data_IF_901725977035
#
_entry.id   IF_901725977035
#
_cell.length_a   1.000
_cell.length_b   1.000
_cell.length_c   1.000
_cell.angle_alpha   90.00
_cell.angle_beta   90.00
_cell.angle_gamma   90.00
#
_symmetry.space_group_name_H-M   'P 1'
#
loop_
_entity.id
_entity.type
_entity.pdbx_description
1 polymer ?
#
# COMPACT_ATOMS: atom_id res chain seq x y z
N UNK A 1 -10.08 -7.76 -19.03
CA UNK A 1 -10.02 -7.30 -18.16
C UNK A 1 -9.39 -5.84 -18.09
N UNK A 2 -10.39 -5.01 -17.51
CA UNK A 2 -10.43 -3.59 -18.05
C UNK A 2 -9.68 -2.90 -16.80
N UNK A 3 -9.56 -3.20 -15.59
CA UNK A 3 -8.91 -2.59 -14.32
C UNK A 3 -8.19 -3.82 -13.98
N UNK A 4 -7.18 -3.36 -13.26
CA UNK A 4 -6.15 -3.93 -12.10
C UNK A 4 -6.25 -3.08 -10.98
N UNK A 5 -7.01 -3.98 -9.75
CA UNK A 5 -6.65 -3.96 -8.53
C UNK A 5 -5.27 -4.12 -7.90
N UNK A 6 -4.38 -3.36 -7.61
CA UNK A 6 -3.29 -4.34 -7.52
C UNK A 6 -2.66 -3.61 -6.05
N UNK A 7 -2.29 -4.46 -5.05
CA UNK A 7 -2.12 -4.30 -3.32
C UNK A 7 -0.52 -4.13 -3.36
N UNK A 8 -0.09 -2.99 -3.28
CA UNK A 8 1.24 -3.07 -2.67
C UNK A 8 1.56 -2.65 -1.40
N UNK A 9 2.32 -3.18 -0.29
CA UNK A 9 2.36 -2.90 1.16
C UNK A 9 3.60 -2.78 1.34
N UNK A 10 4.88 -3.20 1.05
CA UNK A 10 5.86 -2.37 1.51
C UNK A 10 7.25 -2.78 0.83
N UNK A 11 8.05 -1.51 0.63
CA UNK A 11 8.85 -1.07 -0.70
C UNK A 11 9.95 -1.95 -0.08
N UNK A 12 10.18 -2.42 1.12
CA UNK A 12 11.48 -3.09 1.40
C UNK A 12 10.98 -4.52 1.80
N UNK A 13 11.97 -5.22 1.16
CA UNK A 13 11.61 -6.86 0.62
C UNK A 13 11.79 -7.33 2.45
N UNK A 14 12.55 -7.55 2.74
CA UNK A 14 13.20 -7.51 4.38
C UNK A 14 11.94 -7.25 5.15
N UNK A 15 11.16 -6.08 5.15
CA UNK A 15 9.73 -5.63 6.06
C UNK A 15 8.89 -6.49 5.00
N UNK A 16 8.70 -6.28 4.14
CA UNK A 16 7.70 -7.44 3.26
C UNK A 16 7.98 -8.55 3.72
N UNK A 17 8.87 -9.39 3.92
CA UNK A 17 8.95 -10.68 4.24
C UNK A 17 8.59 -10.69 5.62
N UNK A 18 8.91 -9.79 6.73
CA UNK A 18 8.68 -10.11 7.73
C UNK A 18 6.59 -9.77 7.99
N UNK A 19 6.26 -8.66 6.99
CA UNK A 19 4.80 -8.61 7.63
C UNK A 19 3.93 -9.46 6.79
N UNK A 20 4.34 -10.38 5.67
CA UNK A 20 3.42 -10.90 4.67
C UNK A 20 3.91 -12.39 4.70
N UNK A 21 5.09 -12.91 5.48
CA UNK A 21 5.69 -13.86 4.52
C UNK A 21 6.45 -14.26 3.25
N UNK A 22 6.31 -13.32 2.48
CA UNK A 22 7.04 -13.38 1.27
C UNK A 22 7.31 -12.04 0.67
N UNK A 23 8.63 -12.43 -0.13
CA UNK A 23 9.06 -11.81 -1.07
C UNK A 23 8.39 -10.13 -2.06
N UNK A 24 8.50 -9.00 -2.02
CA UNK A 24 7.99 -7.97 -3.28
C UNK A 24 8.82 -8.41 -4.45
N UNK A 25 9.41 -8.92 -4.15
CA UNK A 25 10.36 -8.74 -5.90
C UNK A 25 9.33 -9.38 -7.14
N UNK A 26 8.39 -9.97 -6.65
CA UNK A 26 7.25 -10.80 -7.80
C UNK A 26 6.04 -10.03 -8.06
N UNK A 27 5.97 -9.56 -6.68
CA UNK A 27 4.69 -8.43 -6.69
C UNK A 27 5.14 -7.36 -7.99
N UNK A 28 7.05 -6.57 -7.51
CA UNK A 28 6.95 -5.64 -8.33
C UNK A 28 7.09 -5.98 -9.43
N UNK A 29 7.52 -7.07 -10.28
CA UNK A 29 7.97 -7.46 -11.74
C UNK A 29 6.21 -7.64 -12.23
N UNK A 30 5.26 -8.38 -11.55
CA UNK A 30 4.26 -8.42 -12.21
C UNK A 30 3.26 -7.08 -12.35
N UNK A 31 3.89 -6.19 -11.28
CA UNK A 31 3.07 -4.98 -11.63
C UNK A 31 3.53 -3.85 -12.90
N UNK A 32 5.14 -3.78 -12.80
CA UNK A 32 5.62 -3.30 -14.27
C UNK A 32 5.20 -4.27 -15.24
N UNK A 33 5.21 -5.46 -15.32
CA UNK A 33 4.71 -6.04 -16.48
C UNK A 33 2.97 -5.92 -17.03
N UNK A 34 2.22 -5.67 -16.10
CA UNK A 34 1.02 -5.24 -16.25
C UNK A 34 0.77 -3.69 -16.84
N UNK A 35 1.92 -2.94 -16.21
CA UNK A 35 1.65 -1.44 -16.90
C UNK A 35 2.05 -1.37 -18.23
N UNK A 36 3.21 -1.64 -18.05
CA UNK A 36 4.05 -1.76 -19.71
C UNK A 36 3.22 -2.33 -20.79
N UNK A 37 1.95 -3.58 -20.24
CA UNK A 37 1.49 -4.27 -21.62
C UNK A 37 0.04 -3.12 -21.46
N UNK A 38 0.21 -1.87 -20.89
CA UNK A 38 -1.05 -0.84 -20.87
C UNK A 38 -2.40 -1.19 -20.59
N UNK A 39 -2.26 -2.24 -19.19
CA UNK A 39 -3.26 -2.48 -18.58
C UNK A 39 -3.45 -1.08 -17.82
N UNK A 40 -4.83 -0.85 -17.31
CA UNK A 40 -5.43 0.26 -16.75
C UNK A 40 -4.66 -0.33 -15.01
N UNK A 41 -4.46 0.74 -14.01
CA UNK A 41 -4.04 -0.07 -13.13
C UNK A 41 -4.63 1.09 -11.58
N UNK A 42 -5.15 0.15 -10.77
CA UNK A 42 -4.76 1.09 -9.68
C UNK A 42 -4.34 0.32 -8.23
N UNK A 43 -3.47 1.11 -7.76
CA UNK A 43 -2.32 0.75 -6.70
C UNK A 43 -3.01 0.94 -5.80
N UNK A 44 -2.97 -0.03 -4.57
CA UNK A 44 -3.65 0.39 -3.49
C UNK A 44 -3.02 -0.34 -2.73
N UNK A 45 -2.56 0.53 -1.05
CA UNK A 45 -1.46 0.81 -0.54
C UNK A 45 -2.43 0.82 0.86
N UNK A 46 -2.07 -0.40 1.39
CA UNK A 46 -2.84 -0.34 3.40
C UNK A 46 -1.75 0.83 4.23
N UNK A 47 -2.21 1.48 4.43
CA UNK A 47 -1.61 2.28 5.61
C UNK A 47 -1.63 1.72 7.14
N UNK A 48 -0.58 1.65 7.81
CA UNK A 48 -0.98 0.71 8.65
C UNK A 48 0.71 1.28 9.57
N UNK A 49 -0.12 2.30 10.87
CA UNK A 49 0.71 2.80 11.40
C UNK A 49 2.29 2.11 11.99
N UNK A 50 3.49 2.51 11.67
CA UNK A 50 4.90 2.26 12.51
C UNK A 50 5.56 0.87 11.35
N UNK A 51 4.20 0.56 10.48
CA UNK A 51 5.36 -0.21 9.02
C UNK A 51 5.28 0.32 8.15
N UNK A 52 4.39 1.45 7.30
CA UNK A 52 4.41 1.86 6.24
C UNK A 52 4.00 3.45 5.92
N UNK A 53 3.45 3.80 7.19
CA UNK A 53 3.14 4.88 7.29
C UNK A 53 4.76 6.14 7.40
N UNK A 54 5.44 5.74 6.93
CA UNK A 54 7.13 6.77 7.35
C UNK A 54 7.18 7.99 6.16
N UNK A 55 6.91 8.97 5.81
CA UNK A 55 7.63 10.07 4.98
C UNK A 55 8.22 9.68 3.67
N UNK A 56 9.31 8.82 4.38
CA UNK A 56 10.60 7.96 3.28
C UNK A 56 10.19 6.66 2.87
N UNK A 57 9.21 5.53 3.35
CA UNK A 57 8.17 5.04 2.61
C UNK A 57 7.80 6.06 1.40
N UNK A 58 6.99 6.36 2.09
CA UNK A 58 6.05 7.16 1.18
C UNK A 58 6.43 7.88 0.00
N UNK A 59 7.37 8.24 0.32
CA UNK A 59 8.42 8.94 -1.04
C UNK A 59 8.91 7.83 -1.37
N UNK A 60 9.34 7.16 -1.36
CA UNK A 60 9.94 5.80 -2.41
C UNK A 60 9.01 5.23 -2.99
N UNK A 61 7.74 4.93 -2.54
CA UNK A 61 6.47 4.46 -3.17
C UNK A 61 6.15 5.26 -4.02
N UNK A 62 6.13 6.45 -3.89
CA UNK A 62 5.76 7.84 -4.86
C UNK A 62 6.25 7.86 -5.84
N UNK A 63 7.28 7.54 -5.54
CA UNK A 63 8.67 7.78 -6.81
C UNK A 63 8.31 6.57 -7.62
N UNK A 64 7.98 5.67 -7.36
CA UNK A 64 8.12 4.41 -7.75
C UNK A 64 6.64 3.98 -8.53
N UNK A 65 5.67 4.69 -8.11
CA UNK A 65 4.44 4.45 -8.74
C UNK A 65 4.33 5.67 -9.71
N UNK A 66 5.12 6.46 -9.93
CA UNK A 66 5.33 7.52 -10.46
C UNK A 66 5.77 7.21 -12.12
N UNK A 67 6.71 6.09 -12.09
CA UNK A 67 7.04 5.51 -12.72
C UNK A 67 6.54 4.37 -13.76
N UNK A 68 5.21 4.08 -13.32
CA UNK A 68 4.58 2.84 -13.65
C UNK A 68 3.51 3.59 -15.07
N UNK A 69 4.20 3.62 -16.28
CA UNK A 69 3.24 3.79 -17.41
C UNK A 69 1.50 3.17 -16.96
N UNK A 70 0.51 4.06 -17.35
CA UNK A 70 -0.75 2.90 -17.43
C UNK A 70 -1.55 3.42 -15.67
N UNK A 71 -0.79 3.86 -15.08
CA UNK A 71 -0.96 3.74 -13.30
C UNK A 71 -2.39 4.81 -13.73
N UNK A 72 -3.35 4.76 -13.19
CA UNK A 72 -4.83 5.52 -12.94
C UNK A 72 -4.71 6.21 -11.65
N UNK A 73 -4.75 5.36 -10.84
CA UNK A 73 -4.96 6.32 -9.53
C UNK A 73 -3.82 4.99 -8.38
N UNK A 74 -3.82 5.90 -7.23
CA UNK A 74 -3.46 5.29 -5.92
C UNK A 74 -4.35 5.20 -4.87
N UNK A 75 -5.14 4.35 -4.40
CA UNK A 75 -5.84 4.18 -3.46
C UNK A 75 -5.07 4.28 -1.87
N UNK A 76 -4.84 5.12 -1.07
CA UNK A 76 -4.42 5.03 0.46
C UNK A 76 -5.56 4.47 1.31
N UNK A 77 -5.42 2.86 1.39
CA UNK A 77 -5.95 2.61 2.59
C UNK A 77 -5.97 2.33 3.93
N UNK A 78 -6.80 3.33 4.78
CA UNK A 78 -6.50 3.33 6.54
C UNK A 78 -6.66 2.00 6.94
N UNK A 79 -5.66 1.74 7.50
CA UNK A 79 -6.00 0.09 8.39
C UNK A 79 -7.02 0.60 9.60
N UNK A 80 -7.93 -0.65 9.60
CA UNK A 80 -8.71 -0.79 10.61
C UNK A 80 -8.85 -1.90 11.38
N UNK A 81 -8.89 -2.15 12.88
CA UNK A 81 -8.60 -3.04 13.77
C UNK A 81 -9.36 -4.38 13.32
N UNK A 82 -10.60 -4.03 12.67
CA UNK A 82 -11.69 -5.32 12.62
C UNK A 82 -10.94 -6.65 12.50
N UNK A 83 -9.61 -7.15 12.06
CA UNK A 83 -9.41 -8.15 11.77
C UNK A 83 -9.15 -8.65 13.25
N UNK A 84 -8.28 -7.83 14.05
CA UNK A 84 -7.69 -8.45 15.47
C UNK A 84 -9.15 -9.61 16.06
N UNK A 85 -10.53 -9.44 16.50
CA UNK A 85 -11.41 -9.91 16.55
C UNK A 85 -11.70 -10.74 15.71
N UNK A 86 -11.66 -10.97 15.06
CA UNK A 86 -11.39 -12.65 13.65
C UNK A 86 -10.14 -13.35 14.34
N UNK A 87 -8.58 -12.50 14.54
CA UNK A 87 -7.76 -13.56 15.03
C UNK A 87 -8.29 -14.38 16.45
N UNK A 88 -8.75 -13.05 17.32
CA UNK A 88 -8.97 -13.89 18.61
C UNK A 88 -10.10 -15.03 18.45
N UNK A 89 -11.16 -14.91 17.75
CA UNK A 89 -11.53 -15.61 17.54
C UNK A 89 -11.57 -16.83 17.14
N UNK A 90 -10.43 -17.01 15.95
CA UNK A 90 -9.56 -18.20 15.74
C UNK A 90 -8.51 -18.69 16.69
N UNK A 91 -8.58 -18.26 18.01
CA UNK A 91 -7.69 -18.59 18.87
C UNK A 91 -5.79 -18.09 18.29
N UNK A 92 -5.67 -17.46 17.57
CA UNK A 92 -4.76 -17.24 16.90
C UNK A 92 -3.79 -16.03 17.23
N UNK A 93 -2.63 -15.13 17.69
CA UNK A 93 -2.08 -14.44 18.30
C UNK A 93 -2.31 -13.30 17.11
N UNK A 94 -2.04 -12.27 17.53
CA UNK A 94 -2.61 -10.58 16.57
C UNK A 94 -1.22 -10.27 16.50
N UNK A 95 0.05 -10.26 16.08
CA UNK A 95 1.03 -10.01 15.58
C UNK A 95 1.21 -8.76 14.88
N UNK A 96 0.39 -8.45 14.18
CA UNK A 96 0.28 -6.82 14.29
C UNK A 96 0.52 -5.37 15.06
N UNK A 97 1.35 -4.95 15.47
CA UNK A 97 1.68 -3.83 16.60
C UNK A 97 0.07 -3.39 16.85
N UNK A 98 -0.30 -3.31 18.04
CA UNK A 98 -1.50 -2.65 18.52
C UNK A 98 -1.97 -1.10 17.56
N UNK A 99 -2.15 -1.09 16.38
CA UNK A 99 -1.47 0.25 15.65
C UNK A 99 -3.31 0.43 15.45
N UNK A 100 -3.65 1.68 16.40
CA UNK A 100 -5.16 2.47 15.84
C UNK A 100 -4.70 2.72 14.59
N UNK A 101 -5.97 3.16 13.77
CA UNK A 101 -6.18 3.39 12.54
C UNK A 101 -5.07 4.65 12.17
N UNK A 102 -4.71 4.96 11.22
CA UNK A 102 -4.10 6.44 11.03
C UNK A 102 -4.74 7.32 11.11
N UNK A 103 -4.04 7.94 11.84
CA UNK A 103 -5.16 9.37 12.24
C UNK A 103 -5.39 10.00 10.98
N UNK A 104 -6.73 10.96 10.42
CA UNK A 104 -6.64 11.75 9.01
C UNK A 104 -5.54 12.87 8.75
N UNK A 105 -5.06 13.50 9.95
CA UNK A 105 -3.67 14.55 9.70
C UNK A 105 -2.97 13.60 8.99
N UNK A 106 -2.08 12.06 9.31
CA UNK A 106 -1.33 11.40 8.32
C UNK A 106 -1.66 10.90 7.28
N UNK A 107 -3.50 10.34 7.17
CA UNK A 107 -3.81 10.12 5.98
C UNK A 107 -3.52 11.45 4.47
N UNK A 108 -3.69 12.33 5.06
CA UNK A 108 -3.73 13.46 4.14
C UNK A 108 -2.46 14.40 4.09
N UNK A 109 -1.32 14.25 5.21
CA UNK A 109 0.07 14.63 4.82
C UNK A 109 0.47 13.21 3.47
N UNK A 110 0.28 11.89 3.72
CA UNK A 110 0.52 11.19 3.18
C UNK A 110 0.14 11.64 1.58
N UNK A 111 -1.18 11.63 1.58
CA UNK A 111 -1.74 11.78 0.29
C UNK A 111 -1.31 13.40 -0.36
N UNK A 112 -1.15 14.15 0.21
CA UNK A 112 -0.36 15.24 -0.10
C UNK A 112 1.49 14.77 -0.48
N UNK A 113 1.87 14.20 0.01
CA UNK A 113 3.72 13.62 -0.47
C UNK A 113 3.44 12.87 -1.86
N UNK A 114 2.43 12.38 -1.55
CA UNK A 114 1.97 11.40 -3.13
C UNK A 114 1.43 12.17 -4.31
N UNK A 115 0.80 13.43 -3.66
CA UNK A 115 0.20 14.51 -5.18
C UNK A 115 1.54 14.92 -5.61
N UNK A 116 2.75 15.55 -4.51
CA UNK A 116 3.88 16.14 -5.46
C UNK A 116 4.47 15.12 -6.32
N UNK A 117 4.42 13.94 -6.61
CA UNK A 117 4.89 12.96 -7.79
C UNK A 117 3.84 13.14 -8.96
N UNK A 118 2.73 13.83 -8.99
CA UNK A 118 1.58 13.96 -10.25
C UNK A 118 0.67 12.58 -10.27
N UNK A 119 0.86 12.01 -9.10
CA UNK A 119 -0.42 10.96 -9.09
C UNK A 119 -1.55 11.70 -8.64
N UNK A 120 -2.81 10.40 -9.05
CA UNK A 120 -4.17 10.82 -8.71
C UNK A 120 -4.17 10.23 -7.71
N UNK A 121 -4.26 11.05 -6.13
CA UNK A 121 -4.51 9.68 -5.34
C UNK A 121 -6.20 10.14 -4.09
N UNK A 122 -6.39 8.73 -3.62
CA UNK A 122 -8.50 8.58 -3.53
C UNK A 122 -7.28 7.92 -1.96
N UNK A 123 -8.32 8.90 -0.92
CA UNK A 123 -8.38 8.14 0.53
C UNK A 123 -9.08 7.32 0.62
N UNK A 124 -9.07 6.00 0.69
CA UNK A 124 -10.28 4.28 0.51
C UNK A 124 -10.31 4.04 -0.74
N UNK A 125 -10.91 2.97 -1.05
CA UNK A 125 -10.64 2.03 -2.06
C UNK A 125 -12.81 2.34 -2.32
#
# INVERSE_FOLDING_TARGET
VDLFLYDLKLMDEAQHRRFTGASNELIFSNLRALSERGHNIFLRVPIVPGVNDSDEHVRRMGAFAAALPHLKQVDVLPYHHIAAEKYQRLGKPYELPASHPPSDERMAKIVQILQEFGLQVKIGG
#
